data_IF_121789949209
#
_entry.id   IF_121789949209
#
_cell.length_a   1.000
_cell.length_b   1.000
_cell.length_c   1.000
_cell.angle_alpha   90.00
_cell.angle_beta   90.00
_cell.angle_gamma   90.00
#
_symmetry.space_group_name_H-M   'P 1'
#
loop_
_entity.id
_entity.type
_entity.pdbx_description
1 polymer ?
#
# COMPACT_ATOMS: atom_id res chain seq x y z
N UNK A 1 -22.60 -23.99 -4.04
CA UNK A 1 -20.92 -24.86 -3.30
C UNK A 1 -19.67 -24.43 -4.86
N UNK A 2 -20.27 -24.20 -6.03
CA UNK A 2 -19.21 -23.97 -7.62
C UNK A 2 -18.75 -22.36 -7.45
N UNK A 3 -19.52 -21.92 -7.02
CA UNK A 3 -19.21 -20.38 -7.15
C UNK A 3 -18.32 -19.39 -6.00
N UNK A 4 -18.29 -20.25 -4.51
CA UNK A 4 -17.45 -19.70 -3.54
C UNK A 4 -16.12 -20.44 -3.84
N UNK A 5 -15.97 -21.43 -4.05
CA UNK A 5 -14.83 -21.62 -4.72
C UNK A 5 -14.54 -21.37 -5.85
N UNK A 6 -14.57 -21.21 -6.79
CA UNK A 6 -14.42 -20.26 -8.07
C UNK A 6 -13.92 -18.90 -8.15
N UNK A 7 -14.80 -18.30 -6.97
CA UNK A 7 -14.97 -16.75 -6.09
C UNK A 7 -13.33 -16.92 -4.98
N UNK A 8 -13.10 -18.06 -4.10
CA UNK A 8 -12.40 -18.02 -3.27
C UNK A 8 -10.82 -18.63 -4.38
N UNK A 9 -10.57 -18.98 -5.44
CA UNK A 9 -9.28 -19.17 -6.28
C UNK A 9 -9.11 -17.76 -6.77
N UNK A 10 -10.32 -16.79 -7.47
CA UNK A 10 -10.15 -15.77 -8.14
C UNK A 10 -9.66 -14.56 -7.06
N UNK A 11 -10.07 -14.73 -5.69
CA UNK A 11 -9.91 -13.44 -4.66
C UNK A 11 -7.89 -14.02 -4.20
N UNK A 12 -7.29 -15.27 -4.46
CA UNK A 12 -6.63 -15.47 -3.98
C UNK A 12 -5.34 -15.14 -4.85
N UNK A 13 -5.63 -15.34 -6.25
CA UNK A 13 -4.76 -14.67 -7.22
C UNK A 13 -4.62 -13.38 -7.29
N UNK A 14 -5.67 -12.87 -7.01
CA UNK A 14 -5.78 -11.38 -6.79
C UNK A 14 -4.85 -11.07 -5.75
N UNK A 15 -5.21 -11.66 -4.81
CA UNK A 15 -4.46 -10.81 -3.59
C UNK A 15 -2.83 -10.71 -3.82
N UNK A 16 -2.44 -12.29 -4.47
CA UNK A 16 -0.97 -12.41 -4.49
C UNK A 16 -0.60 -11.81 -5.86
N UNK A 17 -1.46 -11.08 -6.68
CA UNK A 17 -0.47 -10.38 -7.71
C UNK A 17 -0.73 -8.99 -7.13
N UNK A 18 -1.42 -8.18 -6.68
CA UNK A 18 -1.41 -7.02 -5.84
C UNK A 18 -0.33 -7.18 -4.73
N UNK A 19 0.55 -7.85 -4.16
CA UNK A 19 1.05 -8.30 -2.88
C UNK A 19 2.29 -8.35 -3.98
N UNK A 20 2.42 -8.95 -5.09
CA UNK A 20 3.74 -8.86 -5.81
C UNK A 20 4.06 -7.63 -6.44
N UNK A 21 2.90 -6.93 -6.77
CA UNK A 21 3.15 -5.52 -7.48
C UNK A 21 3.56 -4.09 -6.40
N UNK A 22 2.76 -5.08 -5.17
CA UNK A 22 2.79 -3.89 -4.04
C UNK A 22 4.68 -3.98 -3.80
N UNK A 23 5.38 -5.45 -3.60
CA UNK A 23 6.47 -5.84 -3.30
C UNK A 23 7.63 -5.08 -4.16
N UNK A 24 7.23 -5.08 -5.91
CA UNK A 24 7.78 -4.18 -6.75
C UNK A 24 7.94 -2.35 -6.75
N UNK A 25 6.91 -1.77 -6.02
CA UNK A 25 7.17 -0.29 -5.47
C UNK A 25 7.78 -0.21 -4.55
N UNK A 26 7.18 -1.07 -3.39
CA UNK A 26 8.35 -0.81 -2.37
C UNK A 26 9.97 -1.56 -2.53
N UNK A 27 10.21 -2.19 -3.84
CA UNK A 27 11.68 -2.32 -3.58
C UNK A 27 12.14 -1.03 -4.33
N UNK A 28 12.06 -0.06 -5.16
CA UNK A 28 11.55 0.65 -5.59
C UNK A 28 12.12 1.70 -4.73
N UNK A 29 11.19 1.76 -3.85
CA UNK A 29 10.91 2.66 -2.56
C UNK A 29 11.92 2.41 -1.53
N UNK A 30 12.68 1.32 -1.45
CA UNK A 30 13.33 1.19 -0.15
C UNK A 30 13.79 2.11 0.86
N UNK A 31 14.17 3.38 0.32
CA UNK A 31 14.90 4.32 0.96
C UNK A 31 14.11 5.57 1.65
N UNK A 32 12.55 5.21 1.37
CA UNK A 32 11.94 6.10 2.10
C UNK A 32 11.11 5.22 2.85
N UNK A 33 11.61 3.91 2.84
CA UNK A 33 10.98 3.19 4.62
C UNK A 33 9.18 2.85 4.48
N UNK A 34 8.75 2.52 2.76
CA UNK A 34 7.79 2.00 2.94
C UNK A 34 6.97 1.67 3.49
N UNK A 35 5.36 0.83 3.60
CA UNK A 35 4.82 -0.05 4.26
C UNK A 35 3.64 0.11 3.46
N UNK A 36 3.42 -1.35 3.29
CA UNK A 36 1.67 -1.57 2.62
C UNK A 36 0.97 -1.45 3.67
N UNK A 37 -0.09 -0.94 3.33
CA UNK A 37 -1.28 -0.85 4.20
C UNK A 37 -2.91 -1.03 3.40
N UNK A 38 -4.08 -0.60 4.13
CA UNK A 38 -5.47 -1.12 3.23
C UNK A 38 -5.53 -2.77 3.13
N UNK A 39 -6.58 -3.01 2.34
CA UNK A 39 -6.70 -4.01 2.30
C UNK A 39 -5.84 -5.67 1.98
N UNK A 40 -4.75 -5.08 1.20
CA UNK A 40 -3.96 -5.85 0.19
C UNK A 40 -3.25 -6.60 1.25
N UNK A 41 -2.72 -5.27 2.47
CA UNK A 41 -1.66 -6.15 3.49
C UNK A 41 -2.80 -7.20 4.33
N UNK A 42 -3.97 -7.11 4.88
CA UNK A 42 -5.14 -7.47 5.65
C UNK A 42 -5.34 -8.75 4.81
N UNK A 43 -4.99 -8.86 3.71
CA UNK A 43 -5.53 -10.09 3.26
C UNK A 43 -7.05 -10.21 2.45
N UNK A 44 -7.53 -8.96 2.76
CA UNK A 44 -9.14 -8.92 2.35
C UNK A 44 -9.58 -8.20 1.17
N UNK A 45 -8.15 -7.77 -0.02
CA UNK A 45 -8.56 -7.17 -1.31
C UNK A 45 -9.81 -8.01 -1.97
N UNK A 46 -10.27 -7.07 -2.68
CA UNK A 46 -11.77 -7.75 -3.03
C UNK A 46 -11.36 -6.99 -4.62
N UNK A 47 -12.27 -7.16 -5.08
CA UNK A 47 -12.68 -6.56 -6.91
C UNK A 47 -12.79 -5.00 -6.97
N UNK A 48 -11.54 -4.58 -7.17
CA UNK A 48 -11.95 -3.20 -7.03
C UNK A 48 -11.05 -2.18 -6.21
N UNK A 49 -10.36 -3.12 -5.31
CA UNK A 49 -9.27 -2.82 -4.27
C UNK A 49 -8.07 -1.79 -5.07
N UNK A 50 -7.67 -0.94 -4.81
CA UNK A 50 -6.46 -0.43 -4.36
C UNK A 50 -5.31 -1.18 -3.67
N UNK A 51 -4.17 -1.10 -4.30
CA UNK A 51 -3.06 -1.41 -3.17
C UNK A 51 -1.83 0.16 -2.71
N UNK A 52 -2.43 0.17 -1.63
CA UNK A 52 -2.18 1.01 -0.78
C UNK A 52 -0.75 1.32 -0.53
N UNK A 53 0.03 2.39 -0.27
CA UNK A 53 1.56 2.05 0.16
C UNK A 53 1.97 3.70 0.80
N UNK A 54 2.24 3.43 1.71
CA UNK A 54 2.91 5.05 2.61
C UNK A 54 3.93 4.63 2.35
N UNK A 55 4.83 5.98 2.12
CA UNK A 55 6.02 6.34 1.87
C UNK A 55 6.91 7.21 2.92
N UNK A 56 7.75 8.00 3.24
CA UNK A 56 8.00 9.02 4.11
C UNK A 56 9.38 9.93 3.18
N UNK A 57 8.92 11.02 3.42
CA UNK A 57 10.00 11.69 2.48
C UNK A 57 9.91 13.22 3.38
N UNK A 58 11.61 14.03 3.32
CA UNK A 58 10.70 15.73 3.67
C UNK A 58 10.48 15.90 1.67
N UNK A 59 11.11 15.51 1.20
CA UNK A 59 10.36 15.73 -0.19
C UNK A 59 9.27 15.02 -0.99
N UNK A 60 8.21 15.31 -1.01
CA UNK A 60 7.58 14.27 -2.16
C UNK A 60 7.68 14.63 -3.68
N UNK A 61 8.52 15.18 -4.33
CA UNK A 61 8.86 15.00 -5.82
C UNK A 61 10.62 14.06 -5.64
N UNK A 62 11.16 13.63 -4.60
CA UNK A 62 12.23 12.70 -4.74
C UNK A 62 11.53 11.38 -4.71
N UNK A 63 10.38 11.26 -4.04
CA UNK A 63 9.60 9.64 -4.36
C UNK A 63 9.28 9.48 -5.82
N UNK A 64 8.18 10.41 -6.72
CA UNK A 64 8.19 10.67 -7.76
C UNK A 64 9.08 10.52 -8.50
N UNK A 65 10.37 11.39 -8.08
CA UNK A 65 11.04 10.85 -9.42
C UNK A 65 11.77 9.54 -9.41
N UNK A 66 11.83 9.10 -7.92
CA UNK A 66 12.26 7.61 -7.63
C UNK A 66 11.35 6.88 -8.42
N UNK A 67 10.14 6.64 -8.33
CA UNK A 67 8.82 5.79 -9.23
C UNK A 67 9.29 5.81 -10.84
N UNK A 68 9.39 7.21 -11.40
CA UNK A 68 9.82 7.29 -12.74
C UNK A 68 10.71 6.87 -13.16
N UNK A 69 11.82 6.89 -12.58
CA UNK A 69 13.39 6.19 -12.82
C UNK A 69 13.26 4.59 -12.58
N UNK A 70 12.38 4.00 -11.99
CA UNK A 70 12.00 2.91 -11.90
C UNK A 70 11.05 2.28 -13.12
N UNK A 71 10.59 2.78 -13.85
CA UNK A 71 9.26 2.62 -15.32
C UNK A 71 8.08 2.72 -14.37
N UNK A 72 7.81 2.82 -13.71
CA UNK A 72 6.45 3.17 -12.94
C UNK A 72 5.28 4.27 -13.46
N UNK A 73 4.20 3.80 -14.39
CA UNK A 73 3.45 4.28 -15.35
C UNK A 73 2.44 5.74 -13.69
N UNK A 74 3.06 6.38 -13.98
CA UNK A 74 2.45 7.69 -13.05
C UNK A 74 1.20 8.24 -13.70
N UNK A 75 -0.32 7.83 -13.22
CA UNK A 75 -1.42 8.17 -13.97
C UNK A 75 -1.73 9.81 -13.51
N UNK A 76 -1.28 10.21 -12.24
CA UNK A 76 -1.83 11.44 -11.09
C UNK A 76 -1.04 11.50 -10.29
N UNK A 77 -1.28 12.94 -9.67
CA UNK A 77 -0.66 13.41 -8.57
C UNK A 77 -1.53 14.30 -7.70
N UNK A 78 -1.39 14.08 -6.77
CA UNK A 78 -2.25 15.12 -5.84
C UNK A 78 -1.96 15.86 -4.59
N UNK A 79 -1.91 16.82 -4.16
CA UNK A 79 -0.97 17.21 -2.90
C UNK A 79 -2.77 17.82 -2.13
N UNK A 80 -3.11 17.32 -1.34
CA UNK A 80 -3.78 17.11 0.26
C UNK A 80 -3.21 17.55 1.30
N UNK A 81 -3.77 18.61 2.11
CA UNK A 81 -4.16 19.56 3.07
C UNK A 81 -5.18 19.86 4.13
N UNK A 82 -4.71 18.91 5.02
CA UNK A 82 -5.56 18.33 6.03
C UNK A 82 -5.56 19.14 7.44
N UNK A 83 -6.02 19.26 8.08
CA UNK A 83 -5.91 19.98 9.56
C UNK A 83 -6.72 19.08 10.26
N UNK A 84 -5.46 18.45 11.42
CA UNK A 84 -6.32 17.31 11.93
C UNK A 84 -5.45 17.57 13.42
N UNK A 85 -6.19 17.60 14.82
CA UNK A 85 -6.35 18.10 15.67
C UNK A 85 -5.51 19.68 15.85
N UNK A 86 -5.57 20.43 15.25
CA UNK A 86 -5.07 21.97 15.41
C UNK A 86 -3.72 21.84 14.28
N UNK A 87 -3.03 20.72 14.05
CA UNK A 87 -1.47 20.65 13.30
C UNK A 87 -2.35 20.63 11.78
N UNK A 88 -1.67 21.07 10.53
CA UNK A 88 -1.91 21.55 9.30
C UNK A 88 -0.71 19.73 8.64
N UNK A 89 -1.62 19.03 8.52
CA UNK A 89 -0.53 17.58 8.09
C UNK A 89 -1.15 18.26 6.27
N UNK A 90 -0.05 17.85 5.65
CA UNK A 90 -0.26 17.73 3.95
C UNK A 90 0.55 15.93 3.45
N UNK A 91 -0.21 15.61 2.78
CA UNK A 91 0.48 14.78 1.96
C UNK A 91 0.22 14.46 0.66
N UNK A 92 1.28 13.55 -0.11
CA UNK A 92 1.31 13.92 -1.57
C UNK A 92 0.67 12.43 -2.17
N UNK A 93 0.08 12.08 -3.40
CA UNK A 93 -0.83 10.80 -3.53
C UNK A 93 -0.05 10.79 -4.93
N UNK A 94 0.39 9.51 -4.88
CA UNK A 94 0.71 9.30 -6.52
C UNK A 94 0.06 8.16 -6.74
N UNK A 95 -0.74 8.40 -8.01
CA UNK A 95 -1.31 7.26 -8.44
C UNK A 95 -0.54 6.36 -9.46
N UNK A 96 -0.55 5.06 -9.24
CA UNK A 96 0.25 4.45 -10.65
C UNK A 96 -0.71 3.21 -10.62
N UNK A 97 -1.02 3.42 -12.37
CA UNK A 97 -1.50 2.05 -12.99
C UNK A 97 -0.21 0.82 -13.10
N UNK A 98 -0.88 -0.52 -13.55
CA UNK A 98 -0.41 -1.79 -13.68
C UNK A 98 -1.12 -2.17 -14.94
N UNK A 99 0.00 -2.82 -15.75
CA UNK A 99 -0.73 -3.32 -17.25
C UNK A 99 -1.68 -4.91 -16.35
N UNK A 100 -1.88 -5.37 -15.63
CA UNK A 100 -2.55 -6.07 -14.84
C UNK A 100 -4.01 -5.98 -14.42
N UNK A 101 -4.35 -4.56 -14.63
CA UNK A 101 -5.28 -3.58 -14.70
C UNK A 101 -5.74 -3.36 -13.42
N UNK A 102 -4.58 -3.01 -12.42
CA UNK A 102 -4.27 -3.33 -10.99
C UNK A 102 -4.07 -1.62 -10.32
N UNK A 103 -4.45 -0.73 -9.79
CA UNK A 103 -4.18 0.66 -9.18
C UNK A 103 -3.02 0.43 -7.72
N UNK A 104 -2.55 1.26 -7.68
CA UNK A 104 -1.21 1.40 -6.37
C UNK A 104 -1.72 2.95 -6.05
N UNK A 105 -1.64 3.21 -4.73
CA UNK A 105 -2.05 4.49 -4.16
C UNK A 105 -0.30 4.70 -3.40
N UNK A 106 0.53 5.71 -3.26
CA UNK A 106 1.61 5.96 -2.81
C UNK A 106 1.75 7.14 -2.33
N UNK A 107 0.90 6.85 -0.97
CA UNK A 107 1.29 8.81 0.19
C UNK A 107 2.40 9.02 0.24
N UNK A 108 2.58 10.09 0.26
CA UNK A 108 4.04 10.19 0.71
C UNK A 108 3.77 11.50 2.15
N UNK A 109 4.28 10.97 2.89
CA UNK A 109 4.17 11.23 4.24
C UNK A 109 5.34 12.22 4.97
N UNK A 110 5.46 13.25 5.86
CA UNK A 110 6.97 13.45 6.74
C UNK A 110 7.01 12.60 7.25
N UNK A 111 8.73 12.66 7.57
CA UNK A 111 9.15 12.10 8.52
C UNK A 111 8.75 12.29 10.00
N UNK A 112 8.49 13.23 10.08
CA UNK A 112 7.91 13.77 11.80
C UNK A 112 6.83 12.41 11.93
N UNK A 113 6.35 11.98 11.03
CA UNK A 113 4.85 11.14 11.19
C UNK A 113 5.60 9.39 11.13
N UNK A 114 7.03 9.48 11.00
CA UNK A 114 7.49 8.20 10.88
C UNK A 114 7.73 7.66 12.00
N UNK A 115 6.66 6.63 12.67
CA UNK A 115 6.70 5.99 13.94
C UNK A 115 5.08 6.29 14.90
N UNK A 116 4.48 7.38 14.04
CA UNK A 116 3.59 7.69 15.17
C UNK A 116 2.05 6.62 14.61
N UNK A 117 1.50 5.86 15.75
CA UNK A 117 0.55 5.39 15.46
C UNK A 117 -0.47 5.31 14.85
N UNK A 118 -1.11 4.74 14.14
CA UNK A 118 -2.43 5.41 13.06
C UNK A 118 -3.26 4.15 13.57
N UNK A 119 -4.70 4.41 14.01
CA UNK A 119 -5.66 3.47 13.96
C UNK A 119 -6.61 3.12 13.05
N UNK A 120 -7.02 2.23 12.80
CA UNK A 120 -7.62 1.52 11.72
C UNK A 120 -9.19 2.27 11.25
N UNK A 121 -9.21 2.31 10.86
CA UNK A 121 -10.99 3.00 10.79
C UNK A 121 -11.66 2.01 10.53
N UNK A 122 -11.56 1.01 9.65
CA UNK A 122 -12.48 -0.22 9.64
C UNK A 122 -12.28 -1.52 10.65
N UNK A 123 -11.13 -1.48 11.39
CA UNK A 123 -10.96 -2.71 12.06
C UNK A 123 -10.69 -2.28 13.47
N UNK A 124 -10.52 -0.86 13.85
CA UNK A 124 -10.35 0.18 15.45
C UNK A 124 -8.98 -0.54 15.79
N UNK A 125 -7.74 -1.42 15.33
CA UNK A 125 -6.82 -1.79 16.03
C UNK A 125 -5.88 -0.63 15.19
N UNK A 126 -3.96 -1.08 15.75
CA UNK A 126 -3.18 -0.26 15.17
C UNK A 126 -2.57 -0.40 13.56
N UNK A 127 -2.63 0.64 13.07
CA UNK A 127 -2.43 0.45 11.32
C UNK A 127 -0.74 0.01 11.55
N UNK A 128 -0.21 -1.30 11.60
CA UNK A 128 1.44 -1.58 11.46
C UNK A 128 1.57 -1.93 10.11
N UNK A 129 0.85 -2.12 9.16
CA UNK A 129 0.64 -2.45 7.63
C UNK A 129 2.35 -3.62 7.79
N UNK A 130 2.93 -4.05 6.60
CA UNK A 130 3.74 -4.97 6.13
C UNK A 130 4.76 -3.67 5.94
N UNK A 131 6.03 -3.83 6.40
CA UNK A 131 7.23 -3.26 5.68
C UNK A 131 7.79 -4.39 4.54
N UNK A 132 8.58 -4.22 3.87
CA UNK A 132 9.14 -4.80 2.60
C UNK A 132 9.76 -6.22 3.05
N UNK A 133 10.17 -6.09 4.36
CA UNK A 133 10.95 -7.43 4.49
C UNK A 133 9.48 -8.26 5.02
N UNK A 134 8.62 -7.76 5.78
CA UNK A 134 7.61 -8.70 5.88
C UNK A 134 7.19 -9.05 4.53
N UNK A 135 6.49 -8.15 3.70
CA UNK A 135 5.98 -8.46 2.81
C UNK A 135 6.45 -9.72 2.03
N UNK A 136 7.59 -9.39 1.70
CA UNK A 136 8.58 -10.49 1.05
C UNK A 136 8.58 -11.97 2.26
N UNK A 137 8.77 -11.67 3.35
CA UNK A 137 8.42 -13.31 4.25
C UNK A 137 6.98 -13.50 3.98
N UNK A 138 6.01 -12.35 3.74
CA UNK A 138 4.73 -12.93 3.59
C UNK A 138 4.75 -13.82 2.06
N UNK A 139 4.87 -13.36 1.31
CA UNK A 139 4.95 -14.21 -0.42
C UNK A 139 5.39 -15.36 -0.30
N UNK A 140 6.39 -15.72 1.07
CA UNK A 140 7.48 -16.63 0.19
C UNK A 140 6.93 -17.70 1.29
N UNK A 141 6.44 -17.38 2.12
CA UNK A 141 5.56 -18.42 3.25
C UNK A 141 3.95 -18.73 2.98
N UNK A 142 3.59 -17.65 2.81
CA UNK A 142 1.89 -17.69 2.75
C UNK A 142 1.56 -16.24 2.67
N UNK A 143 1.52 -16.64 0.70
CA UNK A 143 1.24 -14.97 0.22
C UNK A 143 -0.25 -14.86 0.45
N UNK A 144 -1.33 -15.95 0.83
CA UNK A 144 -2.91 -15.16 1.15
C UNK A 144 -3.15 -15.30 2.69
N UNK A 145 -2.20 -14.67 3.36
CA UNK A 145 -2.18 -14.62 4.87
C UNK A 145 -3.03 -13.49 5.15
N UNK A 146 -3.96 -13.72 6.03
CA UNK A 146 -5.09 -13.07 6.57
C UNK A 146 -4.50 -11.81 7.80
N UNK A 147 -4.50 -10.20 8.13
CA UNK A 147 -3.88 -9.96 9.07
C UNK A 147 -5.38 -9.18 9.54
N UNK A 148 -5.89 -9.72 10.24
CA UNK A 148 -7.36 -9.25 10.70
C UNK A 148 -7.39 -9.82 12.66
N UNK A 149 -7.55 -8.73 13.48
CA UNK A 149 -7.90 -8.57 14.77
C UNK A 149 -9.15 -10.19 14.51
N UNK A 150 -8.60 -10.57 15.90
CA UNK A 150 -9.74 -12.20 16.45
C UNK A 150 -11.08 -11.35 17.06
#
# INVERSE_FOLDING_TARGET
EIAEEREGTHRRERLLRMRKEAEEIMKALKEFNPRLVGSVWRGTARKGSDIDIIAFSQDCLQVLSQLQKHNFEVARTEQISVTKEGEKESSFHIHIFFPSGDEAEVVVRSLITLGKQERCETYGDIKTGLSLKQLTKVLKENPVQKFVPI
#
